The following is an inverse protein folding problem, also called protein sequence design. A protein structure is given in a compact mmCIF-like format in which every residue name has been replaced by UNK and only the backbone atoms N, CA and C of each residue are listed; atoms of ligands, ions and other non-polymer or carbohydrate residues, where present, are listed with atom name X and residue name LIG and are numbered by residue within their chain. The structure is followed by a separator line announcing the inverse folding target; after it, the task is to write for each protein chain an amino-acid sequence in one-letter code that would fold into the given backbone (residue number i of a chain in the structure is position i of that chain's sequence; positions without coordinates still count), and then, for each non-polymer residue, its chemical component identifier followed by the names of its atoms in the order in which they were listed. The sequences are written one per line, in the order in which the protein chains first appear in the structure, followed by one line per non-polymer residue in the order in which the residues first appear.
data_IF_746353506542
#
_entry.id   IF_746353506542
#
_cell.length_a   1.000
_cell.length_b   1.000
_cell.length_c   1.000
_cell.angle_alpha   90.00
_cell.angle_beta   90.00
_cell.angle_gamma   90.00
#
_symmetry.space_group_name_H-M   'P 1'
#
loop_
_entity.id
_entity.type
_entity.pdbx_description
1 polymer ?
#
# COMPACT_ATOMS: atom_id res chain seq x y z
N UNK A 1 -6.65 -2.47 34.93
CA UNK A 1 -5.07 -2.31 33.88
C UNK A 1 -4.11 -2.46 34.65
N UNK A 2 -3.24 -3.62 34.54
CA UNK A 2 -2.01 -3.47 35.54
C UNK A 2 -1.37 -2.34 35.84
N UNK A 3 -0.40 -2.15 36.56
CA UNK A 3 0.02 -1.16 37.08
C UNK A 3 1.43 -1.00 35.55
N UNK A 4 1.53 -2.38 35.42
CA UNK A 4 3.14 -2.45 34.72
C UNK A 4 2.46 -2.07 32.78
N UNK A 5 1.40 -1.51 33.00
CA UNK A 5 1.44 -1.61 31.13
C UNK A 5 1.64 -0.51 30.76
N UNK A 6 2.43 -0.21 29.79
CA UNK A 6 3.05 0.64 28.80
C UNK A 6 2.80 0.19 27.44
N UNK A 7 2.66 1.65 26.79
CA UNK A 7 1.95 1.73 25.38
C UNK A 7 2.70 2.39 24.63
N UNK A 8 3.33 2.27 23.36
CA UNK A 8 3.52 3.17 22.57
C UNK A 8 2.57 3.21 20.95
N UNK A 9 2.61 4.97 20.82
CA UNK A 9 1.91 4.65 19.42
C UNK A 9 2.68 4.82 18.44
N UNK A 10 2.56 4.42 17.03
CA UNK A 10 2.99 5.26 15.75
C UNK A 10 2.00 5.40 14.85
N UNK A 11 1.80 6.79 14.82
CA UNK A 11 0.52 7.18 13.96
C UNK A 11 1.62 7.56 12.44
N UNK A 12 0.73 7.11 11.58
CA UNK A 12 1.43 7.08 10.06
C UNK A 12 0.51 7.78 9.41
N UNK A 13 1.01 9.10 8.56
CA UNK A 13 0.25 9.90 7.96
C UNK A 13 -0.62 8.60 6.68
N UNK A 14 -1.49 9.01 5.99
CA UNK A 14 -2.14 8.43 4.92
C UNK A 14 -1.01 8.72 3.74
N UNK A 15 -0.30 9.82 3.36
CA UNK A 15 0.30 9.94 2.66
C UNK A 15 2.20 9.07 2.56
N UNK A 16 2.16 8.81 3.46
CA UNK A 16 3.34 8.30 3.88
C UNK A 16 3.10 7.08 3.99
N UNK A 17 2.31 6.40 3.98
CA UNK A 17 1.66 4.94 4.68
C UNK A 17 1.34 4.76 3.10
N UNK A 18 0.79 5.65 1.73
CA UNK A 18 1.35 5.21 0.48
C UNK A 18 2.08 5.15 -0.12
N UNK A 19 2.80 5.95 0.35
CA UNK A 19 4.79 6.18 0.20
C UNK A 19 5.37 4.29 0.47
N UNK A 20 5.11 4.22 1.14
CA UNK A 20 5.55 2.57 2.03
C UNK A 20 5.28 1.83 0.85
N UNK A 21 3.99 1.95 1.05
CA UNK A 21 3.11 0.64 0.18
C UNK A 21 3.75 0.83 -1.17
N UNK A 22 4.25 1.92 -1.75
CA UNK A 22 4.79 2.26 -3.34
C UNK A 22 6.17 1.52 -3.19
N UNK A 23 6.54 1.38 -2.66
CA UNK A 23 8.31 0.65 -2.37
C UNK A 23 8.10 -0.41 -2.15
N UNK A 24 6.70 -1.20 -1.82
CA UNK A 24 6.15 -2.85 -1.31
C UNK A 24 5.91 -3.59 -2.28
N UNK A 25 6.39 -3.57 -3.61
CA UNK A 25 5.35 -4.20 -4.32
C UNK A 25 5.00 -5.76 -4.77
N UNK A 26 5.03 -6.25 -3.67
CA UNK A 26 5.45 -7.99 -3.63
C UNK A 26 4.86 -8.38 -2.86
N UNK A 27 3.65 -7.30 -1.78
CA UNK A 27 2.86 -7.65 -1.12
C UNK A 27 1.46 -8.53 -1.32
N UNK A 28 1.28 -9.57 -1.01
CA UNK A 28 -0.22 -10.24 -1.13
C UNK A 28 -1.06 -9.48 -1.25
N UNK A 29 -2.07 -9.50 -1.82
CA UNK A 29 -3.90 -8.56 -1.82
C UNK A 29 -4.55 -8.85 -0.11
N UNK A 30 -4.28 -10.22 0.09
CA UNK A 30 -4.61 -10.04 1.37
C UNK A 30 -4.22 -9.53 2.78
N UNK A 31 -2.66 -9.67 2.84
CA UNK A 31 -1.83 -8.80 3.32
C UNK A 31 -2.49 -7.10 4.17
N UNK A 32 -2.75 -6.48 3.10
CA UNK A 32 -4.13 -4.71 3.64
C UNK A 32 -5.23 -5.97 4.04
N UNK A 33 -6.10 -6.58 3.83
CA UNK A 33 -7.08 -7.04 5.15
C UNK A 33 -6.66 -7.57 5.95
N UNK A 34 -5.84 -8.20 6.44
CA UNK A 34 -4.97 -8.69 7.27
C UNK A 34 -4.62 -7.52 8.51
N UNK A 35 -4.17 -6.33 7.87
CA UNK A 35 -3.61 -5.55 8.67
C UNK A 35 -4.61 -4.61 9.35
N UNK A 36 -6.09 -4.91 8.60
CA UNK A 36 -6.99 -4.33 8.78
C UNK A 36 -7.84 -4.68 9.86
N UNK A 37 -8.02 -5.94 9.59
CA UNK A 37 -9.08 -6.47 10.43
C UNK A 37 -8.11 -7.43 12.00
N UNK A 38 -6.80 -6.95 12.04
CA UNK A 38 -5.72 -7.57 12.95
C UNK A 38 -5.59 -6.24 13.76
N UNK A 39 -6.21 -5.92 15.11
CA UNK A 39 -5.60 -4.89 15.71
C UNK A 39 -4.90 -4.79 16.53
N UNK A 40 -3.67 -6.01 16.28
CA UNK A 40 -2.67 -6.65 17.47
C UNK A 40 -1.87 -7.40 16.76
N UNK A 41 -0.44 -7.53 17.35
CA UNK A 41 -0.23 -8.80 16.69
C UNK A 41 0.94 -9.35 18.19
N UNK A 42 0.54 -10.83 18.01
CA UNK A 42 1.38 -11.66 19.34
C UNK A 42 3.17 -11.53 19.04
N UNK A 43 4.23 -10.82 19.98
CA UNK A 43 5.26 -11.20 19.38
C UNK A 43 5.66 -12.63 20.50
N UNK A 44 6.08 -13.53 20.29
CA UNK A 44 6.31 -14.67 21.07
C UNK A 44 7.40 -14.73 21.52
N UNK A 45 8.56 -14.42 20.22
CA UNK A 45 9.79 -14.93 20.81
C UNK A 45 10.60 -13.29 21.06
N UNK A 46 11.55 -13.48 21.83
CA UNK A 46 12.73 -12.43 22.03
C UNK A 46 13.01 -11.34 20.89
N UNK A 47 13.25 -12.17 20.37
CA UNK A 47 14.32 -11.23 19.16
C UNK A 47 13.43 -10.49 18.82
N UNK A 48 11.71 -10.50 18.26
CA UNK A 48 11.10 -10.26 17.74
C UNK A 48 10.56 -8.97 18.33
N UNK A 49 10.39 -9.00 20.27
CA UNK A 49 10.38 -7.98 20.78
C UNK A 49 11.89 -7.08 20.86
N UNK A 50 13.04 -7.47 20.60
CA UNK A 50 13.86 -6.82 20.52
C UNK A 50 14.17 -5.80 18.81
N UNK A 51 13.81 -6.84 18.41
CA UNK A 51 13.53 -6.25 16.71
C UNK A 51 12.80 -4.49 16.90
N UNK A 52 11.29 -4.77 17.30
CA UNK A 52 10.34 -3.83 17.56
C UNK A 52 10.98 -2.64 18.51
N UNK A 53 11.81 -3.10 19.32
CA UNK A 53 11.81 -2.19 20.20
C UNK A 53 13.35 -0.80 19.66
N UNK A 54 14.01 -1.79 18.49
CA UNK A 54 15.08 -1.16 18.34
C UNK A 54 14.25 -0.62 17.15
N UNK A 55 13.57 -1.01 16.38
CA UNK A 55 13.11 0.10 15.45
C UNK A 55 12.42 1.19 16.10
N UNK A 56 11.26 1.20 17.25
CA UNK A 56 11.18 2.45 17.92
C UNK A 56 12.22 3.10 18.22
N UNK A 57 13.32 2.62 18.94
CA UNK A 57 14.11 3.83 19.39
C UNK A 57 15.11 4.24 17.63
N UNK A 58 14.63 3.44 16.78
CA UNK A 58 15.49 4.00 15.62
C UNK A 58 14.45 5.26 14.68
N UNK A 59 13.54 5.38 14.99
CA UNK A 59 12.40 6.30 14.74
C UNK A 59 12.19 7.27 15.33
N UNK A 60 12.37 7.26 16.93
CA UNK A 60 12.40 8.47 17.91
C UNK A 60 13.72 9.13 17.65
N UNK A 61 15.22 8.60 17.63
CA UNK A 61 16.07 9.16 17.24
C UNK A 61 16.98 9.92 16.05
N UNK A 62 15.27 9.34 14.82
CA UNK A 62 15.36 10.23 13.75
C UNK A 62 14.82 11.64 14.10
N UNK A 63 13.50 11.57 14.92
CA UNK A 63 12.64 12.82 14.72
C UNK A 63 13.39 13.42 15.74
N UNK A 64 14.19 13.01 16.96
CA UNK A 64 15.03 13.99 17.82
C UNK A 64 16.36 14.65 16.79
N UNK A 65 17.12 14.05 15.93
CA UNK A 65 17.91 14.41 15.59
C UNK A 65 17.78 15.11 14.21
N UNK A 66 16.57 15.64 13.44
CA UNK A 66 16.27 16.19 12.60
C UNK A 66 16.07 17.74 12.75
N UNK A 67 17.00 18.42 11.88
CA UNK A 67 17.25 20.04 12.22
C UNK A 67 16.73 20.64 11.39
N UNK A 68 15.50 20.02 10.23
CA UNK A 68 14.94 20.67 9.22
C UNK A 68 15.96 20.42 7.91
N UNK A 69 16.84 19.95 7.90
CA UNK A 69 17.98 19.68 6.81
C UNK A 69 18.03 17.69 6.83
N UNK A 70 17.99 17.44 5.65
CA UNK A 70 18.48 16.02 5.17
C UNK A 70 17.05 15.39 4.58
N UNK A 71 17.32 13.83 4.40
CA UNK A 71 16.38 12.83 4.08
C UNK A 71 15.38 12.50 5.15
N UNK A 72 15.23 13.19 6.05
CA UNK A 72 14.04 12.49 7.41
C UNK A 72 12.83 11.26 6.65
N UNK A 73 12.59 12.10 5.88
CA UNK A 73 11.14 11.32 4.73
C UNK A 73 11.66 10.18 4.78
N UNK A 74 12.87 10.13 3.60
CA UNK A 74 13.03 8.88 3.25
C UNK A 74 13.36 7.99 3.64
N UNK A 75 14.61 8.01 4.87
CA UNK A 75 14.68 7.22 6.12
C UNK A 75 13.64 7.06 6.85
N UNK A 76 12.03 7.65 7.20
CA UNK A 76 11.20 6.76 7.97
C UNK A 76 10.38 6.05 7.16
N UNK A 77 10.43 6.09 5.45
CA UNK A 77 10.26 5.58 4.37
C UNK A 77 10.74 3.85 4.58
N UNK A 78 12.07 4.04 4.70
CA UNK A 78 12.85 2.88 5.03
C UNK A 78 12.70 2.02 6.25
N UNK A 79 12.95 2.55 6.85
CA UNK A 79 12.26 2.28 8.36
C UNK A 79 10.93 0.99 8.50
N UNK A 80 9.69 2.14 7.66
CA UNK A 80 8.75 1.56 8.07
C UNK A 80 8.16 0.77 6.97
N UNK A 81 9.12 0.44 5.93
CA UNK A 81 9.55 -0.22 5.11
C UNK A 81 9.90 -1.71 5.54
N UNK A 82 10.81 -1.50 6.30
CA UNK A 82 11.44 -2.85 7.26
C UNK A 82 10.29 -3.28 7.86
N UNK A 83 9.69 -2.60 9.25
CA UNK A 83 8.51 -2.71 10.10
C UNK A 83 7.59 -3.83 9.05
N UNK A 84 7.26 -3.17 8.00
CA UNK A 84 5.90 -3.57 7.21
C UNK A 84 6.25 -5.50 6.51
N UNK A 85 7.95 -5.21 6.31
CA UNK A 85 7.88 -6.17 6.06
C UNK A 85 8.08 -7.52 7.39
N UNK A 86 8.14 -6.87 8.02
CA UNK A 86 8.06 -7.77 9.33
C UNK A 86 6.85 -8.45 10.21
N UNK A 87 5.56 -7.22 9.71
CA UNK A 87 4.64 -7.81 9.77
C UNK A 87 3.95 -8.73 8.77
N UNK A 88 4.62 -8.29 7.55
CA UNK A 88 3.69 -9.46 6.55
C UNK A 88 4.65 -11.12 6.56
N UNK A 89 5.79 -11.13 7.54
CA UNK A 89 6.25 -12.21 7.69
C UNK A 89 5.76 -13.01 8.88
N UNK A 90 5.04 -12.24 9.39
CA UNK A 90 4.09 -12.76 10.66
C UNK A 90 2.66 -13.13 9.85
N UNK A 91 2.51 -12.08 8.74
CA UNK A 91 1.21 -12.60 8.29
C UNK A 91 1.66 -13.95 7.20
N UNK A 92 2.40 -14.25 6.40
CA UNK A 92 2.86 -15.61 6.18
C UNK A 92 2.85 -16.21 6.59
N UNK A 93 3.50 -16.54 7.82
CA UNK A 93 3.30 -17.41 9.40
C UNK A 93 1.62 -17.89 9.48
N UNK A 94 1.07 -16.74 9.68
CA UNK A 94 0.16 -17.13 10.50
C UNK A 94 -1.44 -17.31 9.51
N UNK A 95 -1.23 -16.70 8.11
CA UNK A 95 -1.93 -17.38 6.88
C UNK A 95 -1.98 -19.15 6.53
N UNK A 96 -0.38 -19.42 7.37
CA UNK A 96 -0.45 -20.64 6.56
C UNK A 96 -1.12 -21.77 8.34
N UNK A 97 -1.69 -21.14 8.97
CA UNK A 97 -2.04 -21.83 9.84
C UNK A 97 -3.47 -21.42 10.19
N UNK A 98 -4.24 -19.82 9.83
CA UNK A 98 -5.30 -19.71 9.97
C UNK A 98 -6.15 -20.35 8.58
N UNK A 99 -6.53 -21.80 8.88
CA UNK A 99 -7.42 -22.08 7.03
C UNK A 99 -8.31 -20.87 7.51
N UNK A 100 -8.51 -20.07 5.88
CA UNK A 100 -9.01 -18.66 6.11
C UNK A 100 -10.39 -19.63 6.35
N UNK A 101 -11.09 -19.03 6.86
CA UNK A 101 -11.99 -18.95 7.22
C UNK A 101 -13.40 -18.44 6.53
N UNK A 102 -13.18 -18.41 5.15
CA UNK A 102 -14.29 -17.88 4.23
C UNK A 102 -15.15 -18.29 4.48
N UNK A 103 -15.67 -18.38 5.85
CA UNK A 103 -17.37 -17.95 6.04
C UNK A 103 -18.10 -17.18 4.70
N UNK A 104 -17.45 -16.13 4.93
CA UNK A 104 -18.41 -15.54 3.52
C UNK A 104 -17.62 -15.54 1.82
N UNK A 105 -18.46 -16.02 1.45
CA UNK A 105 -18.47 -15.63 -0.38
C UNK A 105 -17.77 -14.15 -0.73
N UNK A 106 -17.77 -13.06 0.17
CA UNK A 106 -17.58 -11.93 0.06
C UNK A 106 -16.59 -11.70 0.15
N UNK A 107 -15.35 -12.09 0.85
CA UNK A 107 -14.15 -11.82 1.95
C UNK A 107 -13.46 -12.99 0.51
N UNK A 108 -13.79 -14.13 -0.13
CA UNK A 108 -13.27 -14.78 -1.64
C UNK A 108 -13.34 -13.61 -2.31
N UNK A 109 -14.08 -13.09 -3.10
CA UNK A 109 -14.20 -12.42 -4.11
C UNK A 109 -13.43 -10.89 -3.61
N UNK A 110 -13.28 -10.51 -2.55
CA UNK A 110 -12.31 -9.39 -2.34
C UNK A 110 -10.99 -9.99 -2.89
N UNK A 111 -10.69 -11.19 -2.01
CA UNK A 111 -9.22 -11.55 -2.49
C UNK A 111 -9.24 -11.48 -3.62
N UNK A 112 -9.91 -12.19 -4.53
CA UNK A 112 -10.12 -12.72 -5.76
C UNK A 112 -9.83 -11.42 -6.68
N UNK A 113 -10.67 -10.33 -6.33
CA UNK A 113 -10.55 -9.01 -7.38
C UNK A 113 -9.30 -8.57 -6.81
N UNK A 114 -8.62 -8.16 -5.93
CA UNK A 114 -7.26 -8.21 -5.63
C UNK A 114 -5.78 -8.54 -6.06
N UNK A 115 -6.36 -9.90 -6.28
CA UNK A 115 -5.37 -10.44 -6.73
C UNK A 115 -5.44 -10.82 -8.51
N UNK A 116 -6.08 -10.43 -9.03
CA UNK A 116 -6.92 -9.92 -9.98
C UNK A 116 -6.38 -8.68 -10.71
N UNK A 117 -6.37 -7.62 -9.71
CA UNK A 117 -6.15 -6.25 -9.85
C UNK A 117 -4.49 -6.15 -9.87
N UNK A 118 -3.84 -6.89 -8.70
CA UNK A 118 -2.41 -6.46 -9.06
C UNK A 118 -1.67 -7.47 -10.06
N UNK A 119 -1.97 -8.88 -11.12
CA UNK A 119 -1.58 -9.08 -12.57
C UNK A 119 -2.22 -8.63 -13.28
N UNK A 120 -3.43 -7.53 -13.38
CA UNK A 120 -4.11 -6.93 -14.85
C UNK A 120 -4.05 -5.97 -14.33
N UNK A 121 -3.62 -5.00 -13.37
CA UNK A 121 -4.18 -3.37 -13.78
C UNK A 121 -3.13 -2.53 -14.55
N UNK A 122 -2.66 -2.79 -15.15
CA UNK A 122 -1.68 -2.10 -16.50
C UNK A 122 -2.04 -2.32 -17.31
N UNK A 123 -3.31 -3.42 -17.96
CA UNK A 123 -3.83 -3.86 -19.06
C UNK A 123 -5.06 -3.33 -19.24
N UNK A 124 -5.84 -3.43 -17.87
CA UNK A 124 -7.28 -3.41 -17.53
C UNK A 124 -7.76 -2.47 -16.29
N UNK A 125 -8.18 -1.06 -17.17
CA UNK A 125 -8.28 0.07 -16.03
C UNK A 125 -9.82 0.15 -15.92
N UNK A 126 -10.57 -0.97 -16.30
CA UNK A 126 -12.08 -0.94 -16.09
C UNK A 126 -12.45 -2.01 -14.81
N UNK A 127 -13.07 -1.62 -14.19
CA UNK A 127 -13.84 -2.53 -13.37
C UNK A 127 -14.30 -3.38 -13.19
N UNK A 128 -15.33 -3.01 -14.56
CA UNK A 128 -15.97 -4.35 -15.77
C UNK A 128 -15.20 -5.80 -15.82
N UNK A 129 -13.93 -5.39 -16.55
CA UNK A 129 -13.36 -6.41 -16.77
C UNK A 129 -12.72 -7.62 -15.44
N UNK A 130 -12.77 -7.10 -13.98
CA UNK A 130 -12.62 -8.01 -13.16
C UNK A 130 -14.11 -8.46 -12.67
N UNK A 131 -15.10 -7.82 -12.72
CA UNK A 131 -16.35 -8.13 -12.36
C UNK A 131 -16.50 -9.48 -13.27
N UNK A 132 -16.70 -9.18 -14.36
CA UNK A 132 -16.85 -10.26 -15.61
C UNK A 132 -15.88 -11.51 -15.10
N UNK A 133 -14.88 -11.39 -14.84
CA UNK A 133 -13.88 -12.19 -14.35
C UNK A 133 -14.16 -13.25 -13.33
N UNK A 134 -15.14 -12.66 -12.52
CA UNK A 134 -15.91 -12.87 -10.81
C UNK A 134 -17.00 -13.47 -10.89
N UNK A 135 -17.37 -13.05 -12.38
CA UNK A 135 -18.83 -13.44 -12.51
C UNK A 135 -20.18 -12.88 -11.57
N UNK A 136 -20.21 -11.45 -11.68
CA UNK A 136 -20.26 -10.30 -10.44
C UNK A 136 -21.05 -9.04 -11.72
N UNK A 137 -21.87 -8.44 -10.68
CA UNK A 137 -21.85 -7.05 -11.43
C UNK A 137 -20.99 -6.29 -10.43
N UNK A 138 -20.23 -5.00 -11.07
CA UNK A 138 -19.48 -4.07 -10.64
C UNK A 138 -20.47 -3.41 -9.69
N UNK A 139 -21.68 -3.05 -9.47
CA UNK A 139 -22.20 -2.60 -8.62
C UNK A 139 -21.87 -3.36 -7.45
N UNK A 140 -22.02 -4.68 -7.29
CA UNK A 140 -21.98 -5.80 -6.33
C UNK A 140 -20.55 -5.74 -5.87
N UNK A 141 -19.49 -5.74 -6.46
CA UNK A 141 -18.11 -5.62 -6.18
C UNK A 141 -17.69 -4.61 -5.62
N UNK A 142 -18.16 -3.44 -6.24
CA UNK A 142 -18.38 -2.17 -5.46
C UNK A 142 -18.81 -2.11 -3.46
N UNK A 143 -20.04 -2.81 -3.75
CA UNK A 143 -20.94 -2.69 -2.50
C UNK A 143 -20.03 -3.59 -1.45
N UNK A 144 -19.62 -4.58 -1.94
CA UNK A 144 -18.72 -5.38 -1.05
C UNK A 144 -17.47 -4.96 -0.86
N UNK A 145 -16.41 -4.16 -1.54
CA UNK A 145 -15.22 -3.38 -1.29
C UNK A 145 -15.46 -2.14 -0.37
N UNK A 146 -16.78 -1.22 -0.30
CA UNK A 146 -16.69 -0.26 0.02
C UNK A 146 -17.30 -1.03 1.79
N UNK A 147 -18.17 -2.08 2.21
CA UNK A 147 -18.60 -2.73 3.14
C UNK A 147 -17.51 -3.02 4.08
N UNK A 148 -16.50 -3.57 3.23
CA UNK A 148 -15.49 -4.04 3.82
C UNK A 148 -13.52 -3.58 3.93
N UNK A 149 -14.05 -3.02 3.05
CA UNK A 149 -12.23 -2.10 2.94
C UNK A 149 -12.84 -0.44 2.88
N UNK A 150 -14.30 -0.14 2.74
CA UNK A 150 -13.86 1.15 3.19
C UNK A 150 -13.98 1.86 1.73
N UNK A 151 -13.44 1.29 0.88
CA UNK A 151 -13.56 2.31 -0.67
C UNK A 151 -14.30 1.25 -1.86
N UNK A 152 -13.96 2.21 -2.30
CA UNK A 152 -14.71 1.69 -3.90
C UNK A 152 -13.69 0.38 -4.84
N UNK A 153 -14.51 -0.44 -5.45
CA UNK A 153 -13.52 -1.46 -6.30
C UNK A 153 -12.44 -0.08 -7.44
N UNK A 154 -13.46 0.21 -8.06
CA UNK A 154 -12.52 1.95 -8.75
C UNK A 154 -11.87 2.42 -8.11
N UNK A 155 -11.90 3.30 -6.68
CA UNK A 155 -10.79 3.48 -6.23
C UNK A 155 -9.59 2.60 -5.54
N UNK A 156 -9.58 1.24 -5.30
CA UNK A 156 -8.77 0.37 -5.10
C UNK A 156 -7.82 0.33 -6.36
N UNK A 157 -8.63 -0.17 -7.24
CA UNK A 157 -7.60 -0.02 -9.07
C UNK A 157 -6.96 0.96 -8.98
N UNK A 158 -7.53 2.75 -8.89
CA UNK A 158 -6.60 4.20 -8.89
C UNK A 158 -5.41 3.92 -8.22
N UNK A 159 -5.95 3.34 -6.72
CA UNK A 159 -4.58 3.14 -5.92
C UNK A 159 -3.51 2.76 -6.45
N UNK A 160 -3.57 1.36 -6.81
CA UNK A 160 -2.77 0.40 -7.62
C UNK A 160 -1.88 1.24 -8.75
N UNK A 161 -3.08 1.70 -9.42
CA UNK A 161 -2.20 2.48 -10.79
C UNK A 161 -1.15 4.01 -10.15
N UNK A 162 -1.93 4.52 -9.56
CA UNK A 162 -0.85 5.52 -9.10
C UNK A 162 0.39 5.40 -8.24
N UNK A 163 0.67 4.01 -7.27
CA UNK A 163 1.65 3.37 -7.31
C UNK A 163 2.18 3.20 -8.00
N UNK A 164 2.07 1.95 -8.80
CA UNK A 164 2.84 2.41 -9.77
C UNK A 164 3.61 3.19 -10.77
N UNK A 165 2.56 4.04 -11.10
CA UNK A 165 3.36 5.30 -11.61
C UNK A 165 3.88 5.99 -10.55
N UNK A 166 4.01 6.52 -9.29
CA UNK A 166 4.79 6.82 -8.40
C UNK A 166 6.47 6.43 -8.48
N UNK A 167 6.04 4.83 -8.52
CA UNK A 167 7.39 4.04 -8.59
C UNK A 167 7.89 4.03 -10.23
N UNK A 168 7.48 4.54 -10.95
CA UNK A 168 7.96 4.78 -12.21
C UNK A 168 8.26 5.75 -12.59
N UNK A 169 8.06 7.42 -11.80
CA UNK A 169 8.34 8.21 -11.75
C UNK A 169 10.08 8.96 -10.68
N UNK A 170 10.15 7.49 -9.78
CA UNK A 170 11.71 7.63 -9.19
C UNK A 170 12.56 7.02 -10.21
N UNK A 171 12.29 6.51 -11.17
CA UNK A 171 13.35 6.23 -12.06
C UNK A 171 13.60 7.12 -12.96
N UNK A 172 14.61 7.93 -12.88
CA UNK A 172 15.01 9.31 -13.44
C UNK A 172 15.79 9.12 -15.05
N UNK A 173 15.47 7.56 -15.29
CA UNK A 173 15.96 7.27 -17.13
C UNK A 173 14.66 7.19 -17.45
N UNK A 174 13.91 7.31 -17.15
CA UNK A 174 12.04 7.20 -17.87
C UNK A 174 11.47 8.23 -17.71
N UNK A 175 11.50 8.92 -19.14
CA UNK A 175 10.37 10.13 -19.28
C UNK A 175 8.98 9.74 -19.26
N UNK A 176 8.39 10.93 -18.83
CA UNK A 176 7.11 10.80 -18.79
C UNK A 176 6.37 10.15 -19.83
N UNK A 177 6.62 10.08 -21.11
CA UNK A 177 6.10 9.24 -21.89
C UNK A 177 6.10 7.90 -22.30
N UNK A 178 7.30 7.47 -21.56
CA UNK A 178 7.47 6.18 -21.77
C UNK A 178 6.84 5.54 -20.44
N UNK A 179 6.76 6.06 -19.33
CA UNK A 179 5.50 6.05 -18.48
C UNK A 179 4.14 5.65 -18.76
N UNK A 180 3.61 6.56 -19.39
CA UNK A 180 2.16 6.65 -20.35
C UNK A 180 2.41 5.34 -21.40
N UNK A 181 3.36 4.87 -22.01
CA UNK A 181 3.70 3.42 -22.56
C UNK A 181 3.65 2.27 -21.43
N UNK A 182 4.55 2.50 -20.43
CA UNK A 182 4.94 1.22 -19.04
C UNK A 182 3.61 1.20 -18.72
N UNK A 183 2.95 1.77 -18.79
CA UNK A 183 1.20 1.93 -18.25
C UNK A 183 0.18 1.74 -18.96
N UNK A 184 0.34 1.60 -19.84
CA UNK A 184 -0.84 1.50 -21.12
C UNK A 184 -1.72 2.20 -21.06
N UNK A 185 -1.36 3.90 -20.71
CA UNK A 185 -2.39 4.82 -21.15
C UNK A 185 -2.35 5.03 -22.69
N UNK A 186 -3.31 5.93 -22.94
CA UNK A 186 -3.41 6.38 -24.36
C UNK A 186 -2.54 7.44 -24.57
N UNK A 187 -2.03 8.50 -24.04
CA UNK A 187 -0.95 9.79 -23.82
C UNK A 187 -0.65 10.53 -22.59
N UNK A 188 0.50 10.87 -22.55
CA UNK A 188 1.37 11.56 -21.61
C UNK A 188 -0.24 12.23 -20.74
N UNK A 189 -0.91 13.18 -21.71
CA UNK A 189 -2.22 14.10 -21.30
C UNK A 189 -2.95 12.85 -20.45
N UNK A 190 -3.46 12.07 -20.80
CA UNK A 190 -4.50 11.16 -20.26
C UNK A 190 -3.69 10.80 -18.86
N UNK A 191 -2.73 10.59 -18.92
CA UNK A 191 -1.96 9.88 -17.69
C UNK A 191 -1.48 11.13 -16.61
N UNK A 192 -1.52 12.43 -16.81
CA UNK A 192 -1.53 13.18 -16.63
C UNK A 192 -2.33 13.86 -15.68
N UNK A 193 -3.12 14.03 -16.25
CA UNK A 193 -5.26 14.35 -15.73
C UNK A 193 -5.62 13.42 -14.70
N UNK A 194 -5.39 11.75 -15.17
CA UNK A 194 -5.47 11.07 -14.15
C UNK A 194 -4.59 10.94 -12.72
N UNK A 195 -3.44 10.91 -13.05
CA UNK A 195 -2.46 11.24 -11.71
C UNK A 195 -2.52 12.67 -11.13
N UNK A 196 -2.77 13.69 -11.64
CA UNK A 196 -3.38 14.90 -11.17
C UNK A 196 -4.69 14.82 -10.52
N UNK A 197 -5.90 14.21 -10.87
CA UNK A 197 -6.89 14.01 -10.08
C UNK A 197 -6.76 12.97 -8.49
N UNK A 198 -6.09 11.77 -8.65
CA UNK A 198 -5.72 11.44 -7.59
C UNK A 198 -4.82 11.80 -6.50
N UNK A 199 -4.05 12.64 -6.65
CA UNK A 199 -2.39 13.09 -6.12
C UNK A 199 -2.56 14.68 -6.01
N UNK A 200 -3.65 15.47 -6.38
CA UNK A 200 -3.26 17.01 -6.81
C UNK A 200 -2.29 17.39 -7.30
N UNK A 201 -0.91 16.76 -7.47
CA UNK A 201 0.26 17.10 -8.47
C UNK A 201 -0.22 16.41 -9.67
N UNK A 202 0.80 16.95 -10.60
CA UNK A 202 1.17 17.00 -12.10
C UNK A 202 2.42 16.16 -11.95
N UNK A 203 2.50 14.49 -12.77
CA UNK A 203 3.30 14.06 -12.78
C UNK A 203 4.77 14.93 -13.14
N UNK A 204 5.11 16.00 -13.39
CA UNK A 204 6.44 17.15 -13.70
C UNK A 204 6.76 17.57 -11.88
N UNK A 205 5.42 17.62 -11.35
CA UNK A 205 5.48 18.95 -9.83
C UNK A 205 5.93 17.23 -9.29
N UNK A 206 5.25 15.99 -9.43
CA UNK A 206 5.61 15.07 -8.09
C UNK A 206 6.95 14.33 -8.60
N UNK A 207 7.42 14.28 -9.62
CA UNK A 207 8.73 13.80 -9.84
C UNK A 207 9.28 15.26 -9.87
N UNK A 208 9.67 16.75 -10.05
CA UNK A 208 10.67 17.44 -8.84
C UNK A 208 10.44 17.50 -7.69
N UNK A 209 9.25 17.29 -7.17
CA UNK A 209 9.10 17.12 -5.75
C UNK A 209 9.86 15.75 -4.81
N UNK A 210 10.22 14.63 -5.46
CA UNK A 210 11.34 13.38 -4.88
C UNK A 210 12.53 13.83 -5.17
N UNK A 211 12.64 14.28 -6.17
CA UNK A 211 14.38 14.94 -6.54
C UNK A 211 14.81 16.31 -5.90
N UNK A 212 13.95 17.06 -5.75
CA UNK A 212 14.22 18.40 -4.91
C UNK A 212 14.36 18.38 -3.36
N UNK A 213 14.11 17.04 -2.83
CA UNK A 213 14.16 16.63 -1.45
C UNK A 213 15.54 16.15 -0.79
#
# INVERSE_FOLDING_TARGET
MSEDFSAKFIIIPHVLHGDVLSSLRHFDPGFHFFVKDHFYYNIEDNNGIERFQSFCKLIENELERYRGNGLLRERIICYLGIFYMDVYDYYVKVRKKIPFRTSLRKEQLIYDFCSLVAENFKNHKNVGFYADKLNITTTYLSAIMNERCGISAKEFLSIYIVLEVKSLLRDSRLNIQEIAILTNFPSQSTLNRFFRQRTGMTLSQYRKHIFST
#
